data_IF_029978011157
#
_entry.id   IF_029978011157
#
_cell.length_a   1.000
_cell.length_b   1.000
_cell.length_c   1.000
_cell.angle_alpha   90.00
_cell.angle_beta   90.00
_cell.angle_gamma   90.00
#
_symmetry.space_group_name_H-M   'P 1'
#
loop_
_entity.id
_entity.type
_entity.pdbx_description
1 polymer ?
#
# COMPACT_ATOMS: atom_id res chain seq x y z
N UNK A 1 3.31 48.17 8.31
CA UNK A 1 3.67 46.89 8.67
C UNK A 1 4.53 46.95 9.38
N UNK A 2 4.73 47.18 10.36
CA UNK A 2 6.36 46.96 11.14
C UNK A 2 7.09 45.74 10.97
N UNK A 3 8.59 45.28 10.90
CA UNK A 3 8.96 44.47 10.19
C UNK A 3 8.55 43.11 11.49
N UNK A 4 8.51 43.79 12.71
CA UNK A 4 8.08 42.51 13.94
C UNK A 4 6.54 41.98 13.49
N UNK A 5 5.96 42.75 13.30
CA UNK A 5 4.19 42.47 12.39
C UNK A 5 4.60 41.09 11.54
N UNK A 6 5.17 41.40 10.51
CA UNK A 6 5.42 40.69 9.34
C UNK A 6 6.04 38.83 9.80
N UNK A 7 7.14 39.13 10.65
CA UNK A 7 7.69 38.24 11.02
C UNK A 7 6.58 37.30 12.19
N UNK A 8 5.88 37.52 12.90
CA UNK A 8 5.08 37.41 13.61
C UNK A 8 3.93 36.25 12.64
N UNK A 9 3.13 37.10 12.14
CA UNK A 9 2.57 36.87 10.85
C UNK A 9 2.98 35.46 9.98
N UNK A 10 4.37 35.49 9.57
CA UNK A 10 5.11 33.93 8.82
C UNK A 10 5.20 33.23 10.07
N UNK A 11 5.38 33.61 11.23
CA UNK A 11 5.79 32.44 11.89
C UNK A 11 3.83 31.48 12.53
N UNK A 12 3.10 32.26 12.59
CA UNK A 12 1.49 32.14 12.68
C UNK A 12 1.47 31.23 11.85
N UNK A 13 1.72 31.40 10.41
CA UNK A 13 0.91 31.05 8.78
C UNK A 13 1.76 29.60 8.63
N UNK A 14 3.10 29.58 8.83
CA UNK A 14 4.02 28.83 8.21
C UNK A 14 4.58 27.65 9.30
N UNK A 15 5.03 28.11 10.32
CA UNK A 15 5.81 27.36 11.84
C UNK A 15 4.76 27.04 12.58
N UNK A 16 4.35 27.95 12.63
CA UNK A 16 3.20 27.88 14.61
C UNK A 16 2.42 26.13 14.52
N UNK A 17 3.32 25.42 15.16
CA UNK A 17 2.06 24.04 15.85
C UNK A 17 1.24 24.08 16.33
N UNK A 18 1.02 25.30 16.93
CA UNK A 18 -0.27 24.77 18.14
C UNK A 18 -1.51 25.51 17.13
N UNK A 19 -0.96 26.25 16.35
CA UNK A 19 -2.29 27.01 15.12
C UNK A 19 -1.94 26.04 14.23
N UNK A 20 -3.96 25.30 14.21
CA UNK A 20 -3.92 24.09 13.85
C UNK A 20 -4.66 24.73 11.97
N UNK A 21 -4.65 26.41 11.93
CA UNK A 21 -4.40 26.62 10.50
C UNK A 21 -4.02 25.85 9.59
N UNK A 22 -4.92 25.50 8.53
CA UNK A 22 -4.27 24.42 7.58
C UNK A 22 -3.17 24.77 6.84
N UNK A 23 -2.26 25.85 6.89
CA UNK A 23 -1.24 26.52 6.03
C UNK A 23 -0.14 25.80 6.18
N UNK A 24 0.27 25.73 7.44
CA UNK A 24 1.28 25.49 8.40
C UNK A 24 2.00 23.71 8.25
N UNK A 25 0.45 23.10 8.45
CA UNK A 25 0.40 21.58 8.21
C UNK A 25 0.60 21.88 6.60
N UNK A 26 -0.21 22.18 5.36
CA UNK A 26 0.10 22.07 4.32
C UNK A 26 1.77 22.78 3.76
N UNK A 27 2.39 23.39 4.54
CA UNK A 27 3.69 23.52 3.95
C UNK A 27 4.94 22.55 4.58
N UNK A 28 4.01 21.80 6.00
CA UNK A 28 4.84 20.42 6.24
C UNK A 28 4.73 19.50 5.29
N UNK A 29 3.63 19.34 4.97
CA UNK A 29 3.01 18.17 4.06
C UNK A 29 3.86 18.53 2.60
N UNK A 30 4.06 19.88 2.22
CA UNK A 30 4.69 20.28 0.72
C UNK A 30 6.23 19.91 0.76
N UNK A 31 6.61 20.40 2.05
CA UNK A 31 8.24 19.70 1.90
C UNK A 31 8.11 18.55 1.93
N UNK A 32 7.47 17.67 2.93
CA UNK A 32 7.68 16.10 2.98
C UNK A 32 7.27 15.53 1.27
N UNK A 33 6.63 15.91 0.71
CA UNK A 33 6.49 15.61 -0.84
C UNK A 33 7.61 15.93 -1.87
N UNK A 34 8.28 17.52 -1.72
CA UNK A 34 9.44 17.79 -2.39
C UNK A 34 10.27 16.62 -2.22
N UNK A 35 10.16 16.35 -0.97
CA UNK A 35 11.89 15.36 -0.22
C UNK A 35 11.64 14.16 -1.14
N UNK A 36 10.20 13.24 -1.00
CA UNK A 36 9.67 12.17 -1.44
C UNK A 36 9.90 12.24 -3.14
N UNK A 37 9.41 13.07 -3.86
CA UNK A 37 9.93 13.40 -5.44
C UNK A 37 11.03 13.24 -5.93
N UNK A 38 12.20 14.27 -4.45
CA UNK A 38 13.64 14.01 -5.16
C UNK A 38 14.35 12.79 -4.72
N UNK A 39 13.78 11.98 -4.14
CA UNK A 39 14.11 10.38 -4.15
C UNK A 39 13.31 9.65 -4.62
N UNK A 40 12.16 9.96 -5.36
CA UNK A 40 12.23 9.20 -6.86
C UNK A 40 12.78 9.24 -7.90
N UNK A 41 13.32 11.14 -8.14
CA UNK A 41 13.92 11.32 -9.10
C UNK A 41 15.54 11.17 -8.93
N UNK A 42 16.26 10.91 -8.06
CA UNK A 42 17.27 10.17 -8.26
C UNK A 42 17.29 9.16 -8.00
N UNK A 43 16.57 8.31 -8.04
CA UNK A 43 15.98 6.67 -8.24
C UNK A 43 15.72 6.31 -10.13
N UNK A 44 15.01 7.76 -10.89
CA UNK A 44 14.93 7.53 -11.98
C UNK A 44 16.41 8.18 -12.71
N UNK A 45 17.25 9.03 -11.95
CA UNK A 45 18.57 9.24 -12.73
C UNK A 45 19.49 8.27 -12.94
N UNK A 46 19.45 7.10 -12.14
CA UNK A 46 20.53 6.24 -12.36
C UNK A 46 20.15 5.44 -12.91
N UNK A 47 18.98 5.52 -13.51
CA UNK A 47 18.14 4.91 -15.17
C UNK A 47 18.83 5.29 -16.68
N UNK A 48 20.15 5.04 -17.52
CA UNK A 48 20.77 5.94 -18.23
C UNK A 48 19.53 6.34 -19.62
N UNK A 49 18.27 5.38 -19.74
CA UNK A 49 17.55 5.60 -20.89
C UNK A 49 16.33 6.28 -20.30
N UNK A 50 16.68 6.29 -19.22
CA UNK A 50 15.38 7.84 -18.42
C UNK A 50 16.14 9.12 -18.32
N UNK A 51 17.19 9.30 -17.66
CA UNK A 51 18.01 10.16 -17.74
C UNK A 51 18.26 10.68 -19.13
N UNK A 52 19.09 9.78 -20.00
CA UNK A 52 19.37 10.34 -21.23
C UNK A 52 18.48 11.44 -22.20
N UNK A 53 17.03 10.51 -22.00
CA UNK A 53 16.59 10.86 -22.60
C UNK A 53 15.56 12.39 -21.96
N UNK A 54 15.40 12.27 -20.66
CA UNK A 54 14.55 13.49 -19.86
C UNK A 54 15.63 14.94 -19.06
N UNK A 55 17.15 14.50 -19.36
CA UNK A 55 18.21 15.50 -18.46
C UNK A 55 17.68 16.51 -17.92
N UNK A 56 17.32 17.47 -18.96
CA UNK A 56 16.85 18.81 -18.71
C UNK A 56 15.50 18.56 -17.64
N UNK A 57 14.62 18.08 -17.77
CA UNK A 57 13.55 17.56 -17.03
C UNK A 57 14.39 17.05 -15.37
N UNK A 58 14.99 16.54 -15.40
CA UNK A 58 15.70 16.59 -13.77
C UNK A 58 16.19 17.16 -13.07
N UNK A 59 17.10 18.27 -14.17
CA UNK A 59 17.91 19.23 -13.60
C UNK A 59 17.28 20.54 -12.98
N UNK A 60 16.05 20.84 -14.24
CA UNK A 60 14.83 22.03 -13.45
C UNK A 60 14.20 22.02 -12.47
N UNK A 61 13.84 20.10 -11.95
CA UNK A 61 13.54 19.66 -11.21
C UNK A 61 14.32 20.07 -9.76
N UNK A 62 15.76 19.04 -9.79
CA UNK A 62 17.24 19.76 -8.91
C UNK A 62 16.64 21.41 -8.66
N UNK A 63 16.57 22.06 -9.47
CA UNK A 63 17.16 23.87 -9.22
C UNK A 63 15.33 23.98 -8.25
N UNK A 64 14.38 23.78 -9.08
CA UNK A 64 13.20 24.33 -8.75
C UNK A 64 13.13 23.68 -7.00
N UNK A 65 13.67 22.09 -6.81
CA UNK A 65 13.01 21.96 -5.42
C UNK A 65 14.32 22.30 -4.54
N UNK A 66 15.63 22.20 -4.60
CA UNK A 66 16.31 23.12 -3.69
C UNK A 66 16.56 24.83 -3.79
N UNK A 67 15.79 25.13 -4.40
CA UNK A 67 15.40 26.65 -4.39
C UNK A 67 13.98 26.61 -3.70
N UNK A 68 12.87 25.96 -3.51
CA UNK A 68 12.17 24.95 -2.46
C UNK A 68 12.71 25.21 -1.25
N UNK A 69 13.98 24.34 -0.71
CA UNK A 69 14.20 23.90 0.22
C UNK A 69 15.01 25.21 1.08
N UNK A 70 15.98 26.08 -0.14
CA UNK A 70 16.53 27.13 0.28
C UNK A 70 15.71 28.43 1.04
N UNK A 71 14.61 28.69 0.12
CA UNK A 71 13.85 29.49 0.78
C UNK A 71 12.70 28.96 2.13
N UNK A 72 12.52 28.11 2.26
CA UNK A 72 11.92 26.96 3.55
C UNK A 72 13.07 27.46 4.67
N UNK A 73 14.62 26.99 4.54
CA UNK A 73 15.57 27.40 5.40
C UNK A 73 15.87 28.52 5.57
N UNK A 74 15.38 29.58 4.49
CA UNK A 74 15.67 31.50 4.76
C UNK A 74 14.50 32.02 5.71
N UNK A 75 13.21 31.16 4.97
CA UNK A 75 11.80 31.68 6.07
C UNK A 75 12.04 30.93 7.77
N UNK A 76 12.63 29.71 7.84
CA UNK A 76 12.83 29.16 8.94
C UNK A 76 13.82 30.07 9.94
N UNK A 77 14.84 30.61 9.23
CA UNK A 77 15.95 31.22 9.71
C UNK A 77 15.77 33.17 10.13
N UNK A 78 14.65 33.34 10.07
CA UNK A 78 14.55 35.11 9.40
C UNK A 78 13.36 34.89 10.51
N UNK A 79 12.49 33.73 10.68
CA UNK A 79 11.38 33.90 11.96
C UNK A 79 11.80 32.86 13.05
N UNK A 80 12.70 32.51 13.45
CA UNK A 80 13.81 31.74 14.58
C UNK A 80 13.54 32.93 15.32
N UNK A 81 13.15 34.05 15.59
CA UNK A 81 13.37 35.33 17.27
C UNK A 81 11.89 35.14 17.30
N UNK A 82 11.06 34.16 16.88
CA UNK A 82 9.45 34.34 17.41
C UNK A 82 9.46 32.98 18.00
N UNK A 83 10.15 31.96 17.52
CA UNK A 83 9.99 30.70 18.13
C UNK A 83 10.42 30.70 19.49
N UNK A 84 9.27 29.89 19.90
CA UNK A 84 9.52 29.79 21.44
C UNK A 84 11.04 29.22 21.93
N UNK A 85 11.35 28.00 21.45
CA UNK A 85 12.67 27.28 21.10
C UNK A 85 13.67 28.13 21.00
N UNK A 86 14.16 28.86 20.00
CA UNK A 86 14.85 30.25 19.77
C UNK A 86 14.86 31.08 21.07
N UNK A 87 13.95 31.68 21.21
CA UNK A 87 14.07 33.09 21.94
C UNK A 87 15.51 33.15 22.83
N UNK A 88 15.73 34.44 22.23
CA UNK A 88 16.79 34.91 23.12
C UNK A 88 17.88 36.49 22.44
N UNK A 89 18.90 37.10 22.76
CA UNK A 89 19.73 37.49 21.86
C UNK A 89 20.29 37.19 20.72
N UNK A 90 20.74 35.76 20.66
CA UNK A 90 21.17 35.08 19.46
C UNK A 90 20.66 33.66 18.74
N UNK A 91 19.14 34.20 18.73
CA UNK A 91 17.96 33.02 18.46
C UNK A 91 18.54 32.81 16.53
N UNK A 92 18.77 33.53 15.73
CA UNK A 92 19.12 33.36 14.69
C UNK A 92 20.30 32.02 14.36
N UNK A 93 21.60 32.35 15.34
CA UNK A 93 23.28 31.34 15.78
C UNK A 93 22.15 30.19 16.46
N UNK A 94 21.28 30.20 17.40
CA UNK A 94 20.68 29.06 17.90
C UNK A 94 20.21 28.55 17.00
N UNK A 95 19.28 28.70 16.12
CA UNK A 95 18.88 28.19 14.96
C UNK A 95 19.52 27.52 14.17
N UNK A 96 20.44 28.02 13.60
CA UNK A 96 21.58 27.22 12.47
C UNK A 96 22.42 26.57 13.29
N UNK A 97 22.52 26.08 14.58
CA UNK A 97 23.46 25.41 15.46
C UNK A 97 22.27 24.15 15.70
N UNK A 98 21.33 24.28 15.40
CA UNK A 98 20.13 23.32 15.87
C UNK A 98 20.37 21.97 14.86
N UNK A 99 20.31 20.71 15.34
CA UNK A 99 20.40 19.50 14.44
C UNK A 99 19.40 19.93 13.19
N UNK A 100 18.19 20.46 13.55
CA UNK A 100 17.64 20.16 12.10
C UNK A 100 18.27 21.22 11.15
N UNK A 101 18.27 22.28 11.73
CA UNK A 101 19.17 23.69 10.63
C UNK A 101 20.29 22.98 10.21
N UNK A 102 20.96 21.78 10.29
CA UNK A 102 22.49 21.57 9.78
C UNK A 102 21.54 20.45 8.88
N UNK A 103 20.72 19.63 9.28
CA UNK A 103 19.99 18.99 8.25
C UNK A 103 19.75 19.16 6.93
N UNK A 104 18.90 20.20 7.37
CA UNK A 104 18.25 21.08 6.21
C UNK A 104 19.30 22.34 4.81
N UNK A 105 20.60 22.33 5.80
CA UNK A 105 21.31 22.71 5.16
C UNK A 105 22.52 22.20 4.17
N UNK A 106 22.64 20.95 5.03
CA UNK A 106 23.20 19.38 4.27
C UNK A 106 22.45 19.39 3.42
N UNK A 107 21.10 19.44 3.45
CA UNK A 107 20.07 19.01 1.93
C UNK A 107 20.71 19.88 0.85
N UNK A 108 20.80 21.26 1.18
CA UNK A 108 20.54 22.46 -0.22
C UNK A 108 22.45 22.19 -0.31
N UNK A 109 23.17 22.04 0.57
CA UNK A 109 24.75 22.28 -0.06
C UNK A 109 25.39 22.11 -0.99
N UNK A 110 24.98 20.33 -1.62
CA UNK A 110 25.46 19.67 -2.99
C UNK A 110 25.53 20.62 -4.03
N UNK A 111 23.95 21.46 -4.30
CA UNK A 111 23.86 22.62 -5.46
C UNK A 111 24.81 23.95 -5.33
N UNK A 112 25.05 24.60 -4.07
CA UNK A 112 25.82 25.52 -4.00
C UNK A 112 27.03 24.88 -4.03
N UNK A 113 27.76 23.55 -3.89
CA UNK A 113 28.82 23.69 -3.82
C UNK A 113 29.01 23.05 -5.65
N UNK A 114 28.35 22.57 -5.99
CA UNK A 114 28.39 22.63 -7.34
C UNK A 114 28.65 23.78 -8.14
N UNK A 115 27.54 24.92 -8.00
CA UNK A 115 27.79 26.10 -9.01
C UNK A 115 29.35 26.89 -8.26
N UNK A 116 29.76 26.50 -7.19
CA UNK A 116 31.18 27.26 -6.43
C UNK A 116 32.43 26.33 -6.68
N UNK A 117 32.29 25.55 -6.64
CA UNK A 117 33.19 24.46 -7.08
C UNK A 117 32.95 23.53 -8.10
N UNK A 118 34.43 23.32 -9.63
CA UNK A 118 34.54 22.56 -10.26
C UNK A 118 34.78 21.07 -9.74
N UNK A 119 33.85 20.53 -8.31
CA UNK A 119 34.17 19.15 -8.25
C UNK A 119 33.77 18.32 -9.45
N UNK A 120 34.02 17.33 -9.58
CA UNK A 120 33.78 15.84 -9.80
C UNK A 120 32.07 15.53 -9.80
N UNK A 121 31.13 15.59 -10.95
CA UNK A 121 29.85 15.79 -10.63
C UNK A 121 29.48 14.39 -10.18
N UNK A 122 29.97 13.25 -10.13
CA UNK A 122 29.93 11.82 -9.38
C UNK A 122 29.73 12.57 -7.65
N UNK A 123 30.92 12.89 -6.97
CA UNK A 123 30.76 13.26 -5.97
C UNK A 123 29.72 13.72 -5.10
N UNK A 124 29.21 15.06 -6.00
CA UNK A 124 27.63 16.00 -6.02
C UNK A 124 26.78 15.09 -5.60
N UNK A 125 26.68 14.21 -7.00
CA UNK A 125 25.65 13.37 -6.69
C UNK A 125 25.49 12.76 -5.54
N UNK A 126 25.96 11.99 -5.27
CA UNK A 126 26.41 11.21 -4.39
C UNK A 126 26.02 11.96 -2.78
N UNK A 127 26.15 13.56 -2.84
CA UNK A 127 25.60 14.30 -1.78
C UNK A 127 24.52 14.24 -2.02
N UNK A 128 23.63 14.46 -2.76
CA UNK A 128 22.50 14.36 -2.90
C UNK A 128 21.59 13.23 -2.01
N UNK A 129 22.02 12.37 -1.23
CA UNK A 129 22.02 11.80 -0.67
C UNK A 129 21.42 12.03 0.82
N UNK A 130 22.57 13.13 0.97
CA UNK A 130 22.21 13.77 2.26
C UNK A 130 20.67 14.59 2.46
N UNK A 131 19.98 14.36 1.38
CA UNK A 131 18.43 14.84 1.69
C UNK A 131 18.08 14.33 2.34
N UNK A 132 17.80 12.58 2.27
CA UNK A 132 17.25 11.77 2.95
C UNK A 132 17.12 11.89 4.28
N UNK A 133 17.92 12.87 4.85
CA UNK A 133 17.86 13.32 6.50
C UNK A 133 17.07 14.14 6.97
N UNK A 134 16.59 14.36 6.10
CA UNK A 134 15.42 15.89 6.22
C UNK A 134 14.09 14.99 6.61
N UNK A 135 13.88 13.59 6.07
CA UNK A 135 12.87 13.00 6.77
C UNK A 135 13.15 12.54 8.12
N UNK A 136 14.08 12.72 9.14
CA UNK A 136 14.32 12.69 10.26
C UNK A 136 13.68 13.60 11.01
N UNK A 137 13.33 14.61 10.40
CA UNK A 137 12.28 15.84 11.18
C UNK A 137 10.82 15.35 11.05
N UNK A 138 10.07 14.61 10.57
CA UNK A 138 9.07 13.77 10.43
C UNK A 138 9.29 12.96 11.93
N UNK A 139 9.97 11.97 11.60
CA UNK A 139 10.51 10.52 12.30
C UNK A 139 10.74 10.96 13.49
N UNK A 140 11.67 11.94 14.30
CA UNK A 140 12.19 11.95 15.27
C UNK A 140 10.87 12.80 16.32
N UNK A 141 10.54 13.71 16.46
CA UNK A 141 9.25 14.34 17.16
C UNK A 141 8.35 13.01 17.72
N UNK A 142 8.09 12.19 16.31
CA UNK A 142 6.74 11.12 16.39
C UNK A 142 8.04 9.86 17.41
N UNK A 143 9.22 9.84 17.38
CA UNK A 143 9.51 8.60 18.09
C UNK A 143 9.51 9.08 19.72
N UNK A 144 10.05 10.90 19.50
CA UNK A 144 9.94 11.07 20.94
C UNK A 144 8.84 11.07 21.61
N UNK A 145 8.05 11.42 21.37
CA UNK A 145 6.76 11.60 21.78
C UNK A 145 6.35 9.74 22.34
N UNK A 146 6.43 8.96 20.79
CA UNK A 146 6.12 7.72 21.52
C UNK A 146 7.24 7.49 22.63
N UNK A 147 8.34 7.39 22.81
CA UNK A 147 9.24 7.28 24.08
C UNK A 147 8.65 7.69 25.25
N UNK A 148 8.17 8.87 24.97
CA UNK A 148 7.71 9.48 26.62
C UNK A 148 6.38 8.85 26.88
N UNK A 149 5.62 8.39 25.95
CA UNK A 149 4.48 7.85 26.30
C UNK A 149 3.99 6.49 26.69
N UNK A 150 5.35 5.59 26.09
CA UNK A 150 5.53 4.36 26.23
C UNK A 150 7.02 3.94 27.40
N UNK A 151 6.96 4.96 28.03
CA UNK A 151 8.45 5.07 28.86
C UNK A 151 8.22 3.97 29.89
N UNK A 152 7.65 3.59 30.54
CA UNK A 152 7.19 2.15 31.55
C UNK A 152 6.60 1.42 30.94
N UNK A 153 6.56 1.06 29.60
CA UNK A 153 6.14 -0.27 29.24
C UNK A 153 7.25 -1.42 28.53
N UNK A 154 6.93 -1.96 28.40
CA UNK A 154 7.90 -3.38 28.32
C UNK A 154 7.81 -3.06 26.78
N UNK A 155 9.33 -3.49 25.90
CA UNK A 155 9.42 -3.82 24.98
C UNK A 155 8.71 -4.59 24.16
N UNK A 156 8.15 -5.48 24.23
CA UNK A 156 6.35 -6.03 23.20
C UNK A 156 5.02 -5.05 23.68
N UNK A 157 5.21 -4.54 24.91
CA UNK A 157 4.01 -3.56 24.85
C UNK A 157 4.23 -2.48 24.22
N UNK A 158 5.41 -2.10 23.87
CA UNK A 158 5.89 -1.15 22.32
C UNK A 158 6.07 -1.42 21.39
N UNK A 159 5.84 -2.82 20.82
CA UNK A 159 6.04 -3.14 19.56
C UNK A 159 4.46 -3.21 18.91
N UNK A 160 3.87 -3.84 20.52
CA UNK A 160 2.50 -3.71 20.49
C UNK A 160 1.99 -2.52 19.82
N UNK A 161 2.00 -1.42 20.48
CA UNK A 161 1.44 -0.29 20.24
C UNK A 161 2.02 0.36 18.93
N UNK A 162 3.25 -0.22 18.51
CA UNK A 162 3.47 0.31 16.96
C UNK A 162 2.85 -0.02 15.93
N UNK A 163 2.54 -1.53 16.50
CA UNK A 163 1.95 -2.56 15.24
C UNK A 163 0.52 -2.01 14.85
N UNK A 164 -0.03 -2.01 16.49
CA UNK A 164 -2.16 -1.68 16.26
C UNK A 164 -1.87 -0.48 16.76
N UNK A 165 -3.51 -0.15 16.00
CA UNK A 165 -4.02 1.15 16.86
C UNK A 165 -4.38 1.12 18.12
N UNK A 166 -3.64 1.24 19.07
CA UNK A 166 -3.92 1.50 20.56
C UNK A 166 -4.13 3.27 21.40
N UNK A 167 -4.55 3.80 22.38
CA UNK A 167 -4.43 4.91 22.98
C UNK A 167 -2.68 5.04 22.76
N UNK A 168 -2.09 4.88 23.16
CA UNK A 168 -0.79 4.98 23.63
C UNK A 168 0.27 4.50 22.10
N UNK A 169 -0.36 4.77 20.97
CA UNK A 169 0.58 4.30 19.65
C UNK A 169 0.59 5.70 19.12
N UNK A 170 0.16 7.06 19.53
CA UNK A 170 0.41 8.42 19.05
C UNK A 170 1.09 8.16 17.24
N UNK A 171 1.90 9.30 17.26
CA UNK A 171 1.94 9.33 15.65
C UNK A 171 3.16 8.30 14.46
N UNK A 172 3.74 8.17 15.95
CA UNK A 172 4.72 6.59 14.84
C UNK A 172 4.05 5.72 14.53
N UNK A 173 2.90 5.36 15.00
CA UNK A 173 1.77 4.14 14.55
C UNK A 173 1.50 4.64 12.95
N UNK A 174 1.09 5.87 13.15
CA UNK A 174 0.44 6.05 11.40
C UNK A 174 1.65 6.21 10.81
N UNK A 175 2.93 6.69 10.88
CA UNK A 175 3.80 6.35 10.32
C UNK A 175 4.26 5.04 9.97
N UNK A 176 4.42 4.27 11.00
CA UNK A 176 4.61 2.78 10.91
C UNK A 176 4.02 2.71 9.33
N UNK A 177 2.34 2.33 9.80
CA UNK A 177 1.64 2.30 9.16
C UNK A 177 1.67 2.69 7.39
N UNK A 178 1.67 4.17 6.83
CA UNK A 178 1.81 4.51 6.17
C UNK A 178 3.31 4.04 5.42
N UNK A 179 4.35 4.07 6.12
CA UNK A 179 5.49 3.07 5.66
C UNK A 179 5.53 1.46 5.11
N UNK A 180 4.55 1.18 5.33
CA UNK A 180 4.34 -0.62 4.82
C UNK A 180 3.21 -0.66 3.83
N UNK A 181 2.61 0.51 3.57
CA UNK A 181 1.61 0.63 2.95
C UNK A 181 2.00 1.25 1.28
N UNK A 182 3.20 2.64 1.74
CA UNK A 182 4.33 2.87 0.74
C UNK A 182 4.70 1.57 0.05
N UNK A 183 5.17 0.99 0.88
CA UNK A 183 5.88 -0.13 0.16
C UNK A 183 5.58 -1.26 -0.10
N UNK A 184 3.92 -1.90 0.08
CA UNK A 184 3.21 -2.58 -0.31
C UNK A 184 3.36 -1.98 -1.92
N UNK A 185 2.25 -0.46 -1.93
CA UNK A 185 2.36 -0.32 -3.58
C UNK A 185 3.73 0.03 -4.44
N UNK A 186 4.92 0.31 -3.85
CA UNK A 186 6.12 0.23 -4.97
C UNK A 186 6.33 -0.99 -5.19
N UNK A 187 5.91 -2.12 -4.09
CA UNK A 187 6.69 -3.15 -4.96
C UNK A 187 5.27 -3.75 -5.66
N UNK A 188 4.39 -3.80 -5.43
CA UNK A 188 3.29 -4.20 -6.30
C UNK A 188 3.90 -3.45 -7.56
N UNK A 189 3.98 -2.02 -7.93
CA UNK A 189 4.13 -1.74 -9.11
C UNK A 189 5.61 -2.06 -9.77
N UNK A 190 6.72 -2.42 -8.29
CA UNK A 190 7.82 -3.54 -9.19
C UNK A 190 7.83 -4.38 -9.78
N UNK A 191 6.36 -5.10 -9.17
CA UNK A 191 5.92 -6.18 -10.12
C UNK A 191 5.37 -6.12 -11.38
N UNK A 192 4.66 -5.06 -11.30
CA UNK A 192 3.90 -5.14 -12.58
C UNK A 192 5.33 -4.28 -13.86
N UNK A 193 6.05 -3.44 -13.10
CA UNK A 193 7.22 -3.56 -14.36
C UNK A 193 7.93 -4.27 -14.49
N UNK A 194 8.26 -5.23 -13.61
CA UNK A 194 9.08 -6.53 -13.73
C UNK A 194 8.42 -7.45 -14.78
N UNK A 195 6.89 -7.58 -15.30
CA UNK A 195 6.16 -7.84 -16.43
C UNK A 195 6.88 -7.42 -17.62
N UNK A 196 7.52 -6.58 -17.81
CA UNK A 196 7.46 -5.87 -19.02
C UNK A 196 8.97 -6.22 -19.86
N UNK A 197 9.12 -7.06 -20.38
CA UNK A 197 11.02 -7.62 -21.01
C UNK A 197 11.56 -6.30 -21.03
N UNK A 198 11.06 -5.32 -21.98
CA UNK A 198 11.98 -4.28 -21.98
C UNK A 198 12.68 -3.51 -20.76
N UNK A 199 12.06 -3.21 -19.71
CA UNK A 199 12.22 -3.21 -18.11
C UNK A 199 13.04 -3.89 -17.40
N UNK A 200 12.37 -5.33 -17.87
CA UNK A 200 12.93 -6.44 -17.09
C UNK A 200 14.67 -6.30 -17.33
N UNK A 201 14.82 -6.24 -18.65
CA UNK A 201 16.57 -6.79 -19.09
C UNK A 201 17.46 -5.43 -18.63
N UNK A 202 16.60 -4.21 -18.06
CA UNK A 202 18.03 -3.42 -17.77
C UNK A 202 18.19 -3.20 -15.86
N UNK A 203 16.31 -3.70 -15.30
CA UNK A 203 16.61 -3.35 -14.13
C UNK A 203 16.56 -4.79 -12.69
N UNK A 204 16.75 -5.82 -14.07
CA UNK A 204 16.29 -7.11 -13.16
C UNK A 204 16.89 -7.31 -11.65
N UNK A 205 18.56 -6.68 -11.67
CA UNK A 205 18.85 -7.20 -10.06
C UNK A 205 18.30 -5.99 -9.40
N UNK A 206 17.86 -4.65 -9.89
CA UNK A 206 17.06 -3.80 -8.93
C UNK A 206 16.09 -4.63 -8.64
N UNK A 207 14.73 -5.17 -9.10
CA UNK A 207 13.67 -5.80 -8.87
C UNK A 207 13.63 -6.84 -7.96
N UNK A 208 15.09 -7.66 -8.06
CA UNK A 208 15.40 -8.46 -7.61
C UNK A 208 15.67 -8.35 -5.73
N UNK A 209 16.73 -7.05 -5.43
CA UNK A 209 16.94 -6.29 -4.54
C UNK A 209 15.83 -5.98 -3.84
N UNK A 210 15.02 -4.98 -4.47
CA UNK A 210 13.71 -4.75 -4.21
C UNK A 210 13.03 -5.13 -3.26
N UNK A 211 12.19 -6.81 -4.05
CA UNK A 211 11.54 -7.85 -3.61
C UNK A 211 12.46 -8.31 -2.41
N UNK A 212 14.01 -8.63 -2.42
CA UNK A 212 14.37 -9.16 -1.69
C UNK A 212 13.83 -8.06 -0.02
N UNK A 213 14.61 -6.36 -0.12
CA UNK A 213 13.94 -6.12 0.53
C UNK A 213 12.70 -5.77 1.41
N UNK A 214 11.53 -5.69 0.60
CA UNK A 214 10.14 -6.31 0.51
C UNK A 214 9.67 -7.15 1.67
N UNK A 215 10.20 -8.36 0.96
CA UNK A 215 10.08 -9.13 2.32
C UNK A 215 10.87 -9.79 3.37
N UNK A 216 11.79 -8.57 3.52
CA UNK A 216 12.18 -8.86 4.67
C UNK A 216 11.86 -7.45 5.60
N UNK A 217 11.10 -6.28 4.95
CA UNK A 217 10.04 -5.54 5.73
C UNK A 217 8.66 -6.41 6.24
N UNK A 218 7.92 -7.27 5.25
CA UNK A 218 7.15 -7.40 5.73
C UNK A 218 6.97 -8.99 6.87
N UNK A 219 8.42 -9.52 6.36
CA UNK A 219 8.77 -10.54 7.78
C UNK A 219 8.97 -10.06 9.10
N UNK A 220 9.43 -8.91 8.96
CA UNK A 220 9.96 -8.26 10.39
C UNK A 220 8.45 -8.00 10.84
N UNK A 221 7.35 -6.82 10.36
CA UNK A 221 6.23 -6.86 10.23
C UNK A 221 5.17 -8.09 10.82
N UNK A 222 5.32 -9.33 10.13
CA UNK A 222 4.85 -10.37 10.35
C UNK A 222 5.51 -10.76 11.90
N UNK A 223 6.63 -10.66 12.35
CA UNK A 223 7.76 -10.93 13.50
C UNK A 223 6.78 -10.00 14.56
N UNK A 224 6.71 -8.91 14.23
CA UNK A 224 6.79 -8.17 15.43
C UNK A 224 5.04 -8.24 16.04
N UNK A 225 4.26 -8.35 14.40
CA UNK A 225 3.24 -8.44 14.87
C UNK A 225 2.88 -9.85 15.84
N UNK A 226 3.55 -11.01 15.09
CA UNK A 226 3.49 -12.25 16.11
C UNK A 226 4.09 -12.64 17.21
N UNK A 227 5.21 -11.59 17.94
CA UNK A 227 5.77 -11.43 18.84
C UNK A 227 4.47 -10.86 20.10
N UNK A 228 4.49 -9.85 19.57
CA UNK A 228 3.54 -8.83 20.37
C UNK A 228 1.96 -9.02 20.48
N UNK A 229 1.21 -10.24 19.73
CA UNK A 229 0.00 -10.39 19.75
C UNK A 229 -0.54 -10.75 21.35
N UNK A 230 0.20 -11.27 22.15
CA UNK A 230 0.00 -11.84 23.17
C UNK A 230 0.06 -10.46 24.12
N UNK A 231 -0.24 -9.37 24.07
CA UNK A 231 -0.68 -8.29 24.64
C UNK A 231 -2.50 -7.90 24.37
N UNK A 232 -2.97 -8.47 23.46
CA UNK A 232 -3.69 -8.72 23.43
C UNK A 232 -5.05 -9.38 24.32
N UNK A 233 -5.76 -9.57 25.33
CA UNK A 233 -6.81 -10.35 26.34
C UNK A 233 -7.33 -11.68 25.64
N UNK A 234 -7.31 -11.39 23.69
CA UNK A 234 -8.16 -12.55 23.18
C UNK A 234 -6.59 -13.96 22.97
N UNK A 235 -5.06 -13.38 23.09
CA UNK A 235 -4.19 -14.09 22.58
C UNK A 235 -3.29 -14.39 23.69
N UNK A 236 -3.16 -14.25 25.02
CA UNK A 236 -2.27 -14.44 26.05
C UNK A 236 -1.61 -15.43 26.08
N UNK A 237 -2.27 -16.51 25.59
CA UNK A 237 -1.32 -17.63 25.62
C UNK A 237 0.02 -17.45 24.80
N UNK A 238 1.22 -18.53 25.40
CA UNK A 238 2.17 -17.83 24.37
C UNK A 238 2.41 -18.87 23.17
N UNK A 239 1.94 -19.87 23.03
CA UNK A 239 1.79 -20.77 21.85
C UNK A 239 0.43 -20.74 21.30
N UNK A 240 -0.18 -20.95 21.63
CA UNK A 240 -1.58 -21.41 21.20
C UNK A 240 -2.23 -19.57 21.09
N UNK A 241 -2.28 -18.91 21.62
CA UNK A 241 -2.65 -17.37 21.18
C UNK A 241 -1.97 -17.23 20.30
N UNK A 242 -0.48 -17.52 19.89
CA UNK A 242 0.16 -16.55 18.40
C UNK A 242 -0.24 -17.77 17.35
N UNK A 243 -0.62 -19.07 17.45
CA UNK A 243 -0.89 -19.83 16.44
C UNK A 243 -2.69 -19.28 16.23
N UNK A 244 -3.77 -19.51 17.13
CA UNK A 244 -4.80 -18.61 16.63
C UNK A 244 -4.47 -17.17 16.16
N UNK A 245 -3.76 -16.40 16.40
CA UNK A 245 -3.40 -15.57 15.86
C UNK A 245 -2.97 -14.90 14.53
N UNK A 246 -2.05 -16.33 13.96
CA UNK A 246 -1.55 -16.66 12.52
C UNK A 246 -2.87 -17.32 11.79
N UNK A 247 -3.98 -17.79 12.66
CA UNK A 247 -4.88 -18.15 11.62
C UNK A 247 -5.95 -17.23 11.20
N UNK A 248 -5.56 -15.65 11.68
CA UNK A 248 -6.91 -14.71 11.75
C UNK A 248 -6.72 -14.10 10.01
N UNK A 249 -7.61 -13.61 9.44
CA UNK A 249 -7.86 -13.33 7.76
C UNK A 249 -6.62 -12.05 7.75
N UNK A 250 -6.24 -11.40 8.68
CA UNK A 250 -5.36 -10.33 8.41
C UNK A 250 -4.03 -11.02 8.82
N UNK A 251 -3.60 -11.52 9.26
CA UNK A 251 -2.28 -12.67 9.29
C UNK A 251 -2.11 -13.55 8.54
N UNK A 252 -2.92 -13.64 8.14
CA UNK A 252 -2.98 -15.11 6.87
C UNK A 252 -2.61 -14.37 5.37
N UNK A 253 -2.94 -13.00 5.40
CA UNK A 253 -2.84 -12.25 4.14
C UNK A 253 -1.12 -11.74 4.21
N UNK A 254 -0.74 -11.39 5.44
CA UNK A 254 0.76 -10.78 5.93
C UNK A 254 1.53 -12.15 5.21
N UNK A 255 1.15 -12.94 5.66
CA UNK A 255 1.70 -14.70 5.31
C UNK A 255 1.84 -15.10 4.16
N UNK A 256 0.69 -15.04 3.28
CA UNK A 256 0.60 -14.88 1.69
C UNK A 256 1.16 -13.99 1.16
N UNK A 257 1.56 -12.60 1.46
CA UNK A 257 2.15 -11.70 1.21
C UNK A 257 3.89 -11.88 1.16
N UNK A 258 4.52 -12.63 2.13
CA UNK A 258 5.78 -12.96 2.10
C UNK A 258 5.94 -14.37 1.51
N UNK A 259 4.67 -15.64 1.15
CA UNK A 259 5.26 -16.65 1.20
C UNK A 259 5.81 -17.60 -0.24
N UNK A 260 5.16 -16.56 -1.60
CA UNK A 260 6.27 -16.72 -2.52
C UNK A 260 7.85 -16.93 -2.71
N UNK A 261 8.54 -15.64 -2.12
CA UNK A 261 9.97 -15.65 -2.27
C UNK A 261 10.46 -16.92 -1.47
N UNK A 262 9.48 -17.55 0.36
CA UNK A 262 10.42 -18.42 0.90
C UNK A 262 9.90 -20.14 0.27
N UNK A 263 8.52 -20.15 -0.40
CA UNK A 263 8.27 -20.95 -1.64
C UNK A 263 9.81 -21.25 -2.65
N UNK A 264 9.67 -20.07 -3.18
CA UNK A 264 10.40 -20.15 -4.47
C UNK A 264 12.06 -20.83 -3.74
N UNK A 265 12.50 -19.88 -3.21
CA UNK A 265 14.15 -20.57 -2.27
C UNK A 265 13.65 -21.51 -1.76
N UNK A 266 12.81 -22.64 -1.34
CA UNK A 266 12.84 -23.62 -0.54
C UNK A 266 12.58 -24.77 -1.73
N UNK A 267 11.96 -24.29 -2.63
CA UNK A 267 10.98 -25.31 -3.96
C UNK A 267 11.89 -25.14 -5.19
N UNK A 268 12.26 -24.52 -5.41
CA UNK A 268 13.15 -24.01 -6.70
C UNK A 268 13.95 -25.40 -7.46
N UNK A 269 14.51 -26.05 -6.37
CA UNK A 269 15.21 -27.69 -6.75
C UNK A 269 14.29 -28.59 -7.36
N UNK A 270 12.79 -28.74 -7.09
CA UNK A 270 12.22 -29.37 -7.22
C UNK A 270 11.05 -29.11 -8.76
N UNK A 271 10.77 -27.64 -8.62
CA UNK A 271 9.55 -27.47 -9.45
C UNK A 271 10.00 -26.10 -9.87
N UNK A 272 9.63 -25.78 -11.09
CA UNK A 272 9.33 -24.78 -11.96
C UNK A 272 8.13 -23.74 -11.11
N UNK A 273 8.37 -22.90 -10.59
CA UNK A 273 8.23 -21.97 -9.43
C UNK A 273 7.94 -20.71 -9.99
N UNK A 274 8.44 -20.61 -11.63
CA UNK A 274 8.19 -19.07 -12.21
C UNK A 274 6.58 -18.42 -11.73
N UNK A 275 5.59 -19.47 -11.63
CA UNK A 275 4.07 -18.89 -11.29
C UNK A 275 3.77 -18.46 -10.15
N UNK A 276 4.58 -19.18 -9.04
CA UNK A 276 4.38 -18.20 -7.91
C UNK A 276 5.23 -17.09 -7.85
N UNK A 277 5.35 -16.02 -8.98
CA UNK A 277 5.69 -14.78 -9.07
C UNK A 277 4.72 -14.11 -8.98
N UNK A 278 3.57 -14.90 -9.70
CA UNK A 278 2.03 -13.46 -9.51
C UNK A 278 1.46 -13.67 -8.43
N UNK A 279 1.40 -14.48 -7.57
CA UNK A 279 1.39 -14.79 -6.22
C UNK A 279 2.04 -13.79 -5.31
N UNK A 280 3.21 -13.00 -5.80
CA UNK A 280 3.60 -11.77 -4.81
C UNK A 280 2.36 -10.61 -4.96
N UNK A 281 1.73 -10.38 -6.18
CA UNK A 281 0.60 -9.18 -6.18
C UNK A 281 -0.49 -9.67 -5.30
N UNK A 282 -0.31 -10.87 -4.07
CA UNK A 282 -0.92 -11.55 -3.33
C UNK A 282 -0.70 -9.97 -1.98
N UNK A 283 0.57 -9.06 -2.52
CA UNK A 283 0.67 -8.17 -0.68
C UNK A 283 -0.33 -7.66 -1.41
N UNK A 284 -0.75 -6.95 -2.45
CA UNK A 284 -1.70 -5.78 -2.85
C UNK A 284 -2.59 -6.01 -1.43
N UNK A 285 -3.23 -7.11 -0.95
CA UNK A 285 -4.47 -7.91 -0.03
C UNK A 285 -4.53 -7.03 1.03
N UNK A 286 -2.58 -6.43 1.56
CA UNK A 286 -2.20 -5.83 2.66
C UNK A 286 -2.96 -4.43 3.02
N UNK A 287 -3.08 -3.87 2.10
CA UNK A 287 -3.96 -2.61 1.58
C UNK A 287 -5.25 -2.54 2.21
N UNK A 288 -6.11 -3.61 2.43
CA UNK A 288 -7.28 -3.83 2.43
C UNK A 288 -7.49 -3.74 4.36
N UNK A 289 -6.20 -4.04 5.14
CA UNK A 289 -6.65 -4.19 6.61
C UNK A 289 -6.15 -2.48 6.76
N UNK A 290 -6.10 -1.59 6.22
CA UNK A 290 -6.54 0.01 6.35
C UNK A 290 -7.25 0.52 5.82
N UNK A 291 -8.13 0.00 5.10
CA UNK A 291 -9.46 -0.17 5.15
C UNK A 291 -10.92 -0.41 5.73
N UNK A 292 -11.57 0.52 6.42
CA UNK A 292 -13.03 0.07 7.07
C UNK A 292 -13.57 -0.34 6.77
N UNK A 293 -14.12 -0.34 4.88
CA UNK A 293 -14.78 -1.05 4.46
C UNK A 293 -14.53 -2.28 3.62
N UNK A 294 -13.26 -2.44 3.99
CA UNK A 294 -13.00 -4.06 3.75
C UNK A 294 -12.97 -4.86 4.98
N UNK A 295 -13.17 -4.47 6.21
CA UNK A 295 -13.46 -4.95 7.65
C UNK A 295 -14.47 -5.12 7.40
N UNK A 296 -15.75 -4.37 7.32
CA UNK A 296 -16.99 -4.17 7.30
C UNK A 296 -17.32 -5.14 6.39
N UNK A 297 -16.90 -5.46 4.78
CA UNK A 297 -17.10 -5.96 3.96
C UNK A 297 -16.97 -7.50 4.38
N UNK A 298 -16.06 -7.87 5.11
CA UNK A 298 -15.52 -9.30 5.69
C UNK A 298 -16.51 -9.82 6.52
N UNK A 299 -16.95 -9.00 7.36
CA UNK A 299 -18.11 -8.72 8.57
C UNK A 299 -19.28 -9.37 7.99
N UNK A 300 -20.10 -9.10 6.76
CA UNK A 300 -20.68 -8.73 5.89
C UNK A 300 -20.96 -10.68 5.37
N UNK A 301 -20.21 -10.62 4.68
CA UNK A 301 -19.08 -11.73 3.92
C UNK A 301 -20.03 -12.89 4.92
N UNK A 302 -19.17 -12.68 6.06
CA UNK A 302 -19.38 -13.91 7.29
C UNK A 302 -20.32 -14.18 7.71
N UNK A 303 -20.99 -13.37 7.80
CA UNK A 303 -22.44 -13.26 8.60
C UNK A 303 -23.51 -13.71 7.48
N UNK A 304 -23.25 -13.40 6.77
CA UNK A 304 -24.28 -14.43 5.35
C UNK A 304 -23.58 -15.27 4.98
N UNK A 305 -22.27 -15.70 5.32
CA UNK A 305 -21.78 -16.94 4.23
C UNK A 305 -22.90 -18.52 4.81
N UNK A 306 -23.56 -18.16 5.96
CA UNK A 306 -24.77 -19.89 5.81
C UNK A 306 -25.58 -19.62 4.94
N UNK A 307 -25.67 -18.54 4.75
CA UNK A 307 -27.10 -18.27 3.26
C UNK A 307 -26.46 -18.35 2.05
N UNK A 308 -25.36 -17.28 1.97
CA UNK A 308 -24.47 -17.26 0.13
C UNK A 308 -23.91 -18.59 -0.27
N UNK A 309 -23.92 -20.20 0.69
CA UNK A 309 -23.25 -21.03 0.55
C UNK A 309 -24.62 -22.27 0.19
N UNK A 310 -26.25 -21.67 0.46
CA UNK A 310 -26.90 -22.39 0.41
C UNK A 310 -27.59 -21.85 -1.33
N UNK A 311 -27.11 -20.75 -1.89
CA UNK A 311 -27.35 -20.19 -3.03
C UNK A 311 -26.23 -20.45 -4.24
N UNK A 312 -25.39 -20.82 -3.51
CA UNK A 312 -23.74 -21.12 -4.51
C UNK A 312 -24.15 -22.29 -4.83
N UNK A 313 -24.65 -23.03 -3.64
CA UNK A 313 -24.83 -24.67 -3.75
C UNK A 313 -26.10 -24.99 -5.17
N UNK A 314 -27.40 -24.09 -5.22
CA UNK A 314 -28.18 -24.22 -5.89
C UNK A 314 -27.78 -23.79 -7.22
N UNK A 315 -27.20 -23.04 -7.51
CA UNK A 315 -26.20 -22.30 -8.67
C UNK A 315 -25.14 -23.35 -9.24
N UNK A 316 -24.40 -23.89 -8.08
CA UNK A 316 -23.27 -25.24 -8.85
C UNK A 316 -24.21 -25.76 -9.64
N UNK A 317 -25.28 -26.68 -8.48
CA UNK A 317 -26.26 -27.70 -9.28
C UNK A 317 -26.85 -27.55 -10.30
N UNK A 318 -27.25 -26.03 -10.66
CA UNK A 318 -27.86 -25.33 -12.13
C UNK A 318 -27.09 -25.52 -12.89
N UNK A 319 -25.92 -25.78 -13.01
CA UNK A 319 -24.71 -25.32 -14.09
C UNK A 319 -24.32 -26.66 -14.51
N UNK A 320 -24.34 -27.48 -12.99
CA UNK A 320 -23.88 -29.11 -13.53
C UNK A 320 -25.44 -29.52 -14.33
N UNK A 321 -26.59 -29.34 -14.16
CA UNK A 321 -27.85 -29.41 -14.92
C UNK A 321 -27.36 -29.34 -16.48
N UNK A 322 -27.33 -27.90 -16.20
CA UNK A 322 -27.34 -27.16 -17.83
C UNK A 322 -25.89 -27.68 -18.53
N UNK A 323 -24.80 -28.07 -18.06
CA UNK A 323 -23.59 -28.40 -18.47
C UNK A 323 -24.37 -30.10 -19.26
N UNK A 324 -24.67 -30.57 -18.86
CA UNK A 324 -25.29 -32.60 -18.96
C UNK A 324 -25.96 -32.30 -20.08
N UNK A 325 -26.63 -31.58 -19.70
CA UNK A 325 -28.66 -31.23 -21.27
C UNK A 325 -27.72 -30.91 -22.02
N UNK A 326 -26.88 -29.77 -21.98
CA UNK A 326 -26.13 -29.18 -23.34
C UNK A 326 -25.45 -30.31 -23.79
N UNK A 327 -24.10 -30.79 -23.10
CA UNK A 327 -23.68 -32.00 -23.91
C UNK A 327 -24.43 -32.88 -24.34
N UNK A 328 -25.34 -33.64 -23.54
CA UNK A 328 -26.40 -34.52 -24.37
C UNK A 328 -27.59 -34.23 -25.48
N UNK A 329 -28.07 -32.75 -25.89
CA UNK A 329 -28.15 -32.35 -26.98
C UNK A 329 -27.52 -32.05 -28.08
N UNK A 330 -26.20 -30.91 -28.04
CA UNK A 330 -25.13 -30.74 -28.85
C UNK A 330 -24.54 -31.79 -28.84
N UNK A 331 -23.90 -32.54 -28.26
CA UNK A 331 -22.54 -33.04 -28.90
C UNK A 331 -22.51 -33.84 -30.24
N UNK A 332 -23.70 -34.63 -30.51
CA UNK A 332 -23.55 -34.95 -31.85
C UNK A 332 -24.03 -33.87 -32.90
N UNK A 333 -24.28 -33.01 -32.71
CA UNK A 333 -24.28 -31.34 -33.73
C UNK A 333 -23.37 -30.67 -33.79
N UNK A 334 -22.53 -30.49 -32.68
CA UNK A 334 -21.32 -29.71 -32.42
C UNK A 334 -20.66 -30.58 -31.62
N UNK A 335 -19.51 -31.52 -31.92
CA UNK A 335 -18.91 -32.41 -31.42
C UNK A 335 -17.42 -31.95 -31.22
N UNK A 336 -17.01 -30.85 -31.75
CA UNK A 336 -15.98 -30.26 -31.63
C UNK A 336 -16.03 -28.38 -29.96
N UNK A 337 -17.69 -28.76 -30.01
CA UNK A 337 -17.61 -27.43 -29.34
C UNK A 337 -18.58 -27.79 -27.94
N UNK A 338 -19.43 -28.86 -27.83
CA UNK A 338 -19.57 -29.73 -26.56
C UNK A 338 -18.79 -30.68 -26.33
N UNK A 339 -17.27 -31.02 -26.92
CA UNK A 339 -17.03 -32.40 -26.61
C UNK A 339 -16.50 -33.42 -25.30
N UNK A 340 -17.21 -32.35 -24.21
CA UNK A 340 -17.01 -33.29 -22.80
C UNK A 340 -17.53 -32.54 -22.20
N UNK A 341 -18.12 -32.80 -20.59
CA UNK A 341 -19.06 -32.11 -19.72
C UNK A 341 -18.09 -31.15 -19.09
N UNK A 342 -16.74 -31.06 -18.80
CA UNK A 342 -15.96 -29.64 -18.74
C UNK A 342 -16.27 -28.58 -19.48
N UNK A 343 -16.03 -28.75 -21.02
CA UNK A 343 -16.20 -27.73 -21.83
C UNK A 343 -17.71 -27.55 -22.06
N UNK A 344 -18.61 -28.02 -21.84
CA UNK A 344 -20.51 -27.72 -21.38
C UNK A 344 -20.15 -27.30 -19.99
N UNK A 345 -19.54 -27.47 -18.77
CA UNK A 345 -19.37 -26.37 -17.84
C UNK A 345 -19.30 -24.82 -18.18
N UNK A 346 -18.31 -24.93 -19.09
CA UNK A 346 -17.64 -23.65 -19.49
C UNK A 346 -18.90 -22.62 -20.03
N UNK A 347 -18.97 -23.31 -20.89
CA UNK A 347 -20.85 -22.74 -21.84
C UNK A 347 -21.86 -22.44 -20.99
N UNK A 348 -21.85 -23.19 -19.86
CA UNK A 348 -23.53 -23.07 -19.01
C UNK A 348 -22.70 -21.91 -17.81
N UNK A 349 -21.62 -21.93 -17.14
CA UNK A 349 -21.44 -20.47 -16.44
C UNK A 349 -21.30 -19.39 -17.50
N UNK A 350 -20.85 -19.31 -18.96
CA UNK A 350 -20.82 -18.20 -19.24
C UNK A 350 -22.55 -17.98 -19.72
N UNK A 351 -23.01 -18.74 -20.21
CA UNK A 351 -24.33 -18.59 -20.46
C UNK A 351 -25.52 -18.47 -19.65
N UNK A 352 -25.22 -18.62 -18.50
CA UNK A 352 -26.35 -18.62 -17.14
C UNK A 352 -25.66 -17.39 -16.54
N UNK A 353 -24.48 -16.80 -16.41
CA UNK A 353 -23.84 -16.07 -15.85
C UNK A 353 -24.24 -14.38 -16.64
N UNK A 354 -25.06 -14.30 -17.75
CA UNK A 354 -25.14 -13.36 -19.20
C UNK A 354 -23.86 -12.98 -19.75
N UNK A 355 -22.56 -13.74 -19.52
CA UNK A 355 -21.71 -13.00 -20.04
C UNK A 355 -21.66 -13.16 -21.49
N UNK A 356 -21.98 -14.26 -22.32
CA UNK A 356 -22.42 -14.45 -24.11
C UNK A 356 -21.48 -14.39 -24.59
N UNK A 357 -20.20 -15.19 -24.66
CA UNK A 357 -18.93 -14.64 -25.65
C UNK A 357 -19.10 -14.87 -27.00
N UNK A 358 -20.78 -16.16 -27.04
CA UNK A 358 -21.01 -16.56 -28.74
C UNK A 358 -20.17 -17.46 -29.03
N UNK A 359 -18.86 -17.85 -28.53
CA UNK A 359 -18.36 -19.25 -28.67
C UNK A 359 -18.79 -20.30 -29.15
N UNK A 360 -19.54 -20.78 -28.02
CA UNK A 360 -20.40 -21.48 -27.79
C UNK A 360 -21.87 -21.80 -27.57
N UNK A 361 -22.63 -22.36 -28.26
CA UNK A 361 -24.46 -21.85 -28.31
C UNK A 361 -25.06 -22.83 -29.05
N UNK A 362 -26.02 -23.78 -28.34
CA UNK A 362 -26.76 -24.75 -28.94
C UNK A 362 -27.34 -24.52 -30.25
N UNK A 363 -27.25 -25.18 -31.16
CA UNK A 363 -27.72 -25.26 -32.75
C UNK A 363 -28.95 -26.22 -32.54
N UNK A 364 -29.25 -27.00 -32.12
CA UNK A 364 -30.56 -28.23 -31.84
C UNK A 364 -31.62 -27.54 -31.43
N UNK A 365 -32.71 -28.28 -31.90
CA UNK A 365 -33.51 -27.25 -31.57
C UNK A 365 -34.39 -27.43 -30.07
N UNK A 366 -33.68 -28.88 -29.68
CA UNK A 366 -34.31 -29.68 -28.02
C UNK A 366 -32.88 -28.64 -27.30
N UNK A 367 -31.93 -28.04 -27.82
CA UNK A 367 -31.20 -27.87 -27.24
C UNK A 367 -31.12 -26.26 -27.51
N UNK A 368 -31.57 -25.66 -28.22
CA UNK A 368 -32.61 -24.15 -27.96
C UNK A 368 -33.19 -24.03 -26.69
N UNK A 369 -34.17 -24.95 -27.06
CA UNK A 369 -35.40 -25.00 -25.93
C UNK A 369 -34.89 -24.90 -24.94
N UNK A 370 -34.17 -25.74 -24.27
CA UNK A 370 -33.55 -26.49 -23.22
C UNK A 370 -33.10 -24.70 -22.16
N UNK A 371 -32.25 -24.35 -23.47
CA UNK A 371 -31.50 -22.97 -23.02
C UNK A 371 -32.01 -22.20 -22.72
N UNK A 372 -33.45 -22.16 -23.19
CA UNK A 372 -34.06 -20.67 -23.17
C UNK A 372 -34.34 -21.16 -21.60
N UNK A 373 -34.99 -21.84 -20.62
CA UNK A 373 -35.56 -22.20 -20.05
C UNK A 373 -35.12 -22.19 -18.86
N UNK A 374 -33.27 -22.75 -19.21
CA UNK A 374 -32.16 -22.43 -18.33
C UNK A 374 -31.50 -21.14 -18.02
N UNK A 375 -31.33 -20.53 -18.67
CA UNK A 375 -31.29 -19.27 -18.66
C UNK A 375 -32.13 -18.27 -18.12
N UNK A 376 -33.07 -18.24 -18.24
CA UNK A 376 -34.12 -17.25 -17.27
C UNK A 376 -34.26 -17.80 -15.97
N UNK A 377 -34.29 -19.16 -15.48
CA UNK A 377 -34.06 -19.94 -14.22
C UNK A 377 -32.47 -19.53 -13.81
N UNK A 378 -30.90 -19.14 -14.49
CA UNK A 378 -30.11 -18.96 -14.16
C UNK A 378 -29.91 -17.28 -13.81
N UNK A 379 -30.76 -16.26 -14.38
CA UNK A 379 -30.90 -15.25 -14.32
C UNK A 379 -31.32 -14.94 -12.77
N UNK A 380 -32.36 -15.06 -12.43
CA UNK A 380 -32.95 -15.19 -11.13
C UNK A 380 -31.70 -15.56 -9.80
N UNK A 381 -31.42 -17.07 -10.04
CA UNK A 381 -30.46 -17.46 -9.37
C UNK A 381 -28.91 -17.31 -9.15
N UNK A 382 -28.56 -16.76 -10.15
CA UNK A 382 -27.47 -15.75 -10.06
C UNK A 382 -27.39 -14.46 -9.50
N UNK A 383 -28.31 -13.85 -9.31
CA UNK A 383 -28.52 -12.57 -8.93
C UNK A 383 -28.82 -12.70 -7.37
N UNK A 384 -29.07 -13.80 -6.91
CA UNK A 384 -29.33 -14.09 -5.72
C UNK A 384 -27.89 -13.72 -4.35
N UNK A 385 -26.94 -14.22 -4.55
CA UNK A 385 -25.55 -13.80 -4.07
C UNK A 385 -25.23 -12.30 -3.97
N UNK A 386 -25.78 -11.88 -5.61
CA UNK A 386 -25.35 -10.35 -5.37
C UNK A 386 -26.50 -9.56 -4.63
N UNK A 387 -27.72 -10.06 -4.47
CA UNK A 387 -28.78 -9.16 -3.80
C UNK A 387 -28.48 -9.64 -2.52
N UNK A 388 -27.91 -10.35 -1.86
CA UNK A 388 -27.55 -10.79 -0.73
C UNK A 388 -26.64 -9.70 0.36
N UNK A 389 -25.75 -9.49 -1.09
CA UNK A 389 -24.38 -9.15 -0.33
C UNK A 389 -24.79 -7.01 -0.33
N UNK A 390 -25.78 -7.55 -1.15
CA UNK A 390 -26.21 -5.58 -1.73
C UNK A 390 -26.81 -5.46 -0.37
N UNK A 391 -28.10 -6.19 0.11
CA UNK A 391 -28.76 -5.39 1.32
C UNK A 391 -27.75 -6.08 2.73
N UNK A 392 -26.77 -6.65 3.01
CA UNK A 392 -26.47 -7.18 4.03
C UNK A 392 -25.26 -5.81 4.62
N UNK A 393 -24.21 -5.30 2.96
CA UNK A 393 -23.67 -4.26 2.90
C UNK A 393 -24.66 -3.03 3.38
N UNK A 394 -25.94 -2.55 2.92
CA UNK A 394 -26.34 -1.52 3.12
C UNK A 394 -26.71 -1.55 4.93
N UNK A 395 -27.32 -2.72 5.18
CA UNK A 395 -27.37 -2.73 6.74
C UNK A 395 -26.20 -2.63 7.64
N UNK A 396 -25.28 -2.58 7.03
CA UNK A 396 -23.32 -3.11 7.85
C UNK A 396 -23.73 -0.87 8.10
N UNK A 397 -23.58 -0.83 6.67
CA UNK A 397 -23.14 0.82 6.66
C UNK A 397 -24.28 1.85 7.20
N UNK A 398 -25.46 1.18 7.67
CA UNK A 398 -26.38 2.02 8.35
C UNK A 398 -26.51 1.53 9.71
N UNK A 399 -25.43 0.19 10.29
CA UNK A 399 -25.41 0.24 11.87
C UNK A 399 -24.24 1.12 11.83
N UNK A 400 -23.22 1.35 11.55
CA UNK A 400 -21.74 1.57 11.59
C UNK A 400 -22.47 3.59 11.62
N UNK A 401 -23.48 4.22 10.68
CA UNK A 401 -24.10 5.63 11.04
C UNK A 401 -24.67 5.79 12.16
N UNK A 402 -25.44 4.88 13.21
CA UNK A 402 -26.70 4.87 13.61
C UNK A 402 -25.16 4.67 15.36
N UNK A 403 -24.41 4.10 15.17
CA UNK A 403 -23.06 4.22 16.34
C UNK A 403 -21.94 4.93 16.21
N UNK A 404 -22.09 5.94 15.53
CA UNK A 404 -21.00 7.47 15.50
C UNK A 404 -21.71 8.09 15.55
#
# INVERSE_FOLDING_TARGET
>A
MTQATVRKLLYELFINRENSDGYARLFERAVIAVIILNLIALFFETIPIIYQTREVYFHVFDIVSVGFFTLEYLLRLYVAPEDPEFKGRFSRLRFIRSPFAIIDLLAILPFYLAAFFNIDLRALRALRLLRLFKLLRAFYPALLEFLAINRHKTLRQKIYAICNETPDSGKLHEIFDFFIVSWVLISVTAVILESVDSINYYLHVEFIILDTIAVAIFSTELIMRLYSCVENPAYQHWLSGRLKFARQPSSIIDILAIAPFFLESLLDHLFDLRFLRVFRLLRLMKLGRYSDATKSLFLVIQREWPVMKAAIFIMLMLVMLAACLGYLFEHEAQPDKFENIPQSIYWAVITLASVGYGDISPVTPAGRAITIVLALLGIGIFAIPAAILSSAFSDQLRIERETM
#
